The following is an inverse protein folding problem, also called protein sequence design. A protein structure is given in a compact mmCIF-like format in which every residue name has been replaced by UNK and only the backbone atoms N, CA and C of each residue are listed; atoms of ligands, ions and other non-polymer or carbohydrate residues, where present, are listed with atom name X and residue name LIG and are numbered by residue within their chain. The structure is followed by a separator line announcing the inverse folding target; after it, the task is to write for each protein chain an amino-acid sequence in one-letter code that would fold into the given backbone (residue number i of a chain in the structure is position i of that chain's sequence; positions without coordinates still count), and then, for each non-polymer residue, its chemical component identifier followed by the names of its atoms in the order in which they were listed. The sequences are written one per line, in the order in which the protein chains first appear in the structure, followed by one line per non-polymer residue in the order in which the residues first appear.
data_IF_823741136766
#
_entry.id   IF_823741136766
#
_cell.length_a   1.000
_cell.length_b   1.000
_cell.length_c   1.000
_cell.angle_alpha   90.00
_cell.angle_beta   90.00
_cell.angle_gamma   90.00
#
_symmetry.space_group_name_H-M   'P 1'
#
loop_
_entity.id
_entity.type
_entity.pdbx_description
1 polymer ?
#
# COMPACT_ATOMS: atom_id res chain seq x y z
N UNK A 1 3.92 10.53 -9.75
CA UNK A 1 4.20 10.48 -8.02
C UNK A 1 4.61 11.41 -7.82
N UNK A 2 3.53 13.00 -7.37
CA UNK A 2 4.79 14.27 -7.51
C UNK A 2 4.26 14.26 -5.75
N UNK A 3 4.08 13.48 -4.91
CA UNK A 3 4.60 13.59 -3.67
C UNK A 3 5.88 13.17 -3.54
N UNK A 4 7.06 12.75 -3.92
CA UNK A 4 7.89 12.58 -3.37
C UNK A 4 9.04 13.18 -3.50
N UNK A 5 8.26 14.82 -4.01
CA UNK A 5 8.96 15.82 -4.27
C UNK A 5 10.65 15.88 -5.07
N UNK A 6 10.88 14.95 -5.63
CA UNK A 6 11.84 14.50 -6.87
C UNK A 6 12.59 15.87 -7.50
N UNK A 7 11.68 16.41 -7.82
CA UNK A 7 11.97 17.95 -8.27
C UNK A 7 12.64 18.72 -7.71
N UNK A 8 12.41 18.32 -6.21
CA UNK A 8 13.04 19.73 -5.43
C UNK A 8 14.42 19.24 -5.32
N UNK A 9 14.99 18.31 -5.25
CA UNK A 9 16.54 18.08 -4.93
C UNK A 9 17.13 18.19 -6.69
N UNK A 10 18.52 18.89 -5.92
CA UNK A 10 19.71 19.61 -6.82
C UNK A 10 20.39 18.39 -7.37
N UNK A 11 19.42 17.75 -7.92
CA UNK A 11 20.14 16.36 -8.80
C UNK A 11 19.14 16.01 -10.22
N UNK A 12 20.28 15.90 -11.26
CA UNK A 12 20.03 15.92 -12.21
C UNK A 12 19.44 14.85 -12.68
N UNK A 13 18.70 14.86 -14.37
CA UNK A 13 18.10 13.48 -14.84
C UNK A 13 19.13 12.52 -14.79
N UNK A 14 20.17 12.70 -15.58
CA UNK A 14 20.97 11.29 -15.55
C UNK A 14 21.67 10.91 -14.18
N UNK A 15 21.47 11.67 -13.24
CA UNK A 15 22.04 11.21 -11.59
C UNK A 15 21.02 10.53 -11.46
N UNK A 16 19.72 10.68 -11.56
CA UNK A 16 18.63 10.56 -10.90
C UNK A 16 18.57 9.25 -11.20
N UNK A 17 18.75 9.01 -13.04
CA UNK A 17 18.60 7.70 -13.62
C UNK A 17 19.32 6.61 -13.27
N UNK A 18 20.51 6.88 -13.10
CA UNK A 18 21.93 5.97 -12.53
C UNK A 18 21.60 5.86 -10.80
N UNK A 19 20.72 6.55 -10.37
CA UNK A 19 20.43 5.93 -8.72
C UNK A 19 19.41 5.27 -8.81
N UNK A 20 18.15 5.35 -10.04
CA UNK A 20 17.19 4.30 -9.72
C UNK A 20 17.78 2.75 -10.45
N UNK A 21 18.46 3.22 -11.21
CA UNK A 21 18.91 1.87 -11.93
C UNK A 21 19.66 0.91 -10.67
N UNK A 22 20.52 2.15 -9.96
CA UNK A 22 21.00 0.98 -8.63
C UNK A 22 19.80 0.50 -7.46
N UNK A 23 19.05 0.86 -7.58
CA UNK A 23 18.61 0.67 -6.41
C UNK A 23 17.32 -0.77 -6.64
N UNK A 24 16.64 -0.46 -8.05
CA UNK A 24 16.49 -1.83 -8.58
C UNK A 24 17.04 -2.55 -8.96
N UNK A 25 18.53 -2.54 -8.96
CA UNK A 25 19.55 -3.82 -8.71
C UNK A 25 19.61 -4.20 -7.47
N UNK A 26 20.08 -3.66 -6.44
CA UNK A 26 20.22 -4.19 -5.39
C UNK A 26 19.19 -4.55 -4.70
N UNK A 27 17.64 -4.02 -5.03
CA UNK A 27 16.44 -4.80 -4.75
C UNK A 27 16.07 -6.17 -5.44
N UNK A 28 16.42 -6.34 -6.51
CA UNK A 28 16.04 -7.41 -7.40
C UNK A 28 17.08 -8.77 -7.08
N UNK A 29 18.46 -8.39 -6.01
CA UNK A 29 19.28 -9.13 -5.57
C UNK A 29 18.44 -9.44 -3.64
N UNK A 30 18.35 -8.36 -3.45
CA UNK A 30 17.95 -8.44 -1.74
C UNK A 30 16.39 -9.15 -1.66
N UNK A 31 15.83 -8.99 -2.34
CA UNK A 31 14.27 -9.40 -2.02
C UNK A 31 13.51 -10.63 -2.69
N UNK A 32 14.38 -11.66 -1.97
CA UNK A 32 14.43 -12.86 -3.26
C UNK A 32 13.15 -13.65 -2.65
N UNK A 33 12.48 -13.10 -1.32
CA UNK A 33 10.76 -13.50 -1.47
C UNK A 33 9.68 -12.88 -2.74
N UNK A 34 10.18 -11.90 -3.13
CA UNK A 34 9.44 -11.45 -4.28
C UNK A 34 9.60 -12.46 -5.54
N UNK A 35 10.37 -13.65 -5.71
CA UNK A 35 10.25 -14.93 -6.50
C UNK A 35 9.58 -15.79 -6.47
N UNK A 36 8.80 -15.82 -5.19
CA UNK A 36 7.95 -17.02 -4.75
C UNK A 36 6.82 -16.80 -4.25
N UNK A 37 6.66 -15.38 -3.90
CA UNK A 37 5.11 -14.93 -3.91
C UNK A 37 4.30 -14.19 -4.46
N UNK A 38 2.66 -14.43 -4.93
CA UNK A 38 2.20 -13.22 -5.35
C UNK A 38 2.17 -11.77 -5.02
N UNK A 39 1.91 -10.67 -6.02
CA UNK A 39 1.72 -9.74 -5.11
C UNK A 39 0.31 -9.12 -6.20
N UNK A 40 -0.44 -8.29 -5.07
CA UNK A 40 -1.70 -7.75 -5.11
C UNK A 40 -1.33 -6.12 -5.41
N UNK A 41 -1.24 -5.58 -6.14
CA UNK A 41 -0.71 -4.21 -6.10
C UNK A 41 0.21 -3.32 -7.50
N UNK A 42 0.36 -1.96 -7.28
CA UNK A 42 0.55 -1.08 -6.44
C UNK A 42 -0.85 -0.57 -6.52
N UNK A 43 -1.78 -0.71 -5.13
CA UNK A 43 -2.98 0.00 -5.12
C UNK A 43 -2.90 1.51 -4.65
N UNK A 44 -1.86 1.67 -4.81
CA UNK A 44 -2.00 3.92 -4.76
C UNK A 44 -1.57 4.07 -3.32
N UNK A 45 -1.41 5.57 -3.26
CA UNK A 45 -1.53 5.96 -1.60
C UNK A 45 -2.55 6.07 -0.70
N UNK A 46 -3.84 5.83 -1.91
CA UNK A 46 -4.93 5.87 -0.91
C UNK A 46 -5.35 4.63 -0.59
N UNK A 47 -4.54 3.94 -0.68
CA UNK A 47 -5.22 2.49 -0.34
C UNK A 47 -4.61 1.82 0.59
N UNK A 48 -5.78 2.29 1.96
CA UNK A 48 -6.03 2.32 3.77
C UNK A 48 -5.99 1.20 4.23
N UNK A 49 -6.60 0.11 3.38
CA UNK A 49 -7.47 -1.16 4.35
C UNK A 49 -6.92 -2.07 3.27
N UNK A 50 -6.89 -3.47 3.62
CA UNK A 50 -7.38 -4.45 2.84
C UNK A 50 -8.48 -5.85 3.52
N UNK A 51 -9.32 -5.67 2.33
CA UNK A 51 -9.98 -6.96 2.98
C UNK A 51 -9.38 -8.13 3.50
N UNK A 52 -10.27 -8.61 4.42
CA UNK A 52 -9.42 -10.03 4.94
C UNK A 52 -10.91 -11.02 4.59
N UNK A 53 -11.86 -11.08 4.14
CA UNK A 53 -12.36 -11.91 3.51
C UNK A 53 -13.29 -12.24 4.25
N UNK A 54 -13.47 -12.08 5.88
CA UNK A 54 -14.43 -12.43 6.79
C UNK A 54 -15.05 -11.15 7.26
N UNK A 55 -16.26 -11.53 8.04
CA UNK A 55 -17.21 -10.49 8.40
C UNK A 55 -17.83 -10.77 9.86
N UNK A 56 -17.64 -10.05 11.16
CA UNK A 56 -18.37 -10.14 12.17
C UNK A 56 -19.46 -9.95 12.11
N UNK A 57 -20.28 -10.30 12.70
CA UNK A 57 -22.00 -10.12 12.56
C UNK A 57 -22.37 -8.84 13.46
N UNK A 58 -22.90 -7.92 12.73
CA UNK A 58 -23.55 -6.92 13.66
C UNK A 58 -24.83 -7.25 14.56
N UNK A 59 -24.84 -6.72 15.85
CA UNK A 59 -26.32 -7.02 16.30
C UNK A 59 -27.27 -6.11 15.84
N UNK A 60 -28.42 -6.89 15.22
CA UNK A 60 -29.66 -5.74 14.79
C UNK A 60 -30.70 -5.75 16.09
N UNK A 61 -31.47 -5.05 16.10
CA UNK A 61 -32.48 -4.39 16.74
C UNK A 61 -33.65 -4.33 15.55
N UNK A 62 -35.07 -4.83 16.27
CA UNK A 62 -36.57 -4.62 15.58
C UNK A 62 -36.25 -3.00 15.26
N UNK A 63 -36.83 -2.79 14.43
CA UNK A 63 -37.54 -1.46 13.92
C UNK A 63 -36.14 -0.63 12.80
N UNK A 64 -34.87 -0.70 13.28
CA UNK A 64 -33.71 -0.34 12.40
C UNK A 64 -32.96 -1.04 11.29
N UNK A 65 -32.64 -0.38 10.32
CA UNK A 65 -31.73 -0.60 9.56
C UNK A 65 -30.22 -0.91 9.52
N UNK A 66 -29.54 -1.58 9.70
CA UNK A 66 -27.78 -2.18 9.86
C UNK A 66 -27.23 -2.21 8.78
N UNK A 67 -26.06 -1.82 8.56
CA UNK A 67 -24.81 -2.38 7.70
C UNK A 67 -23.57 -3.16 8.31
N UNK A 68 -23.64 -4.18 7.75
CA UNK A 68 -22.29 -5.01 8.33
C UNK A 68 -21.20 -4.11 7.27
N UNK A 69 -19.88 -3.90 8.05
CA UNK A 69 -18.86 -3.76 7.00
C UNK A 69 -18.43 -4.86 7.12
N UNK A 70 -17.36 -5.97 6.11
CA UNK A 70 -16.54 -6.46 6.47
C UNK A 70 -15.45 -6.66 7.10
N UNK A 71 -14.85 -7.01 7.67
CA UNK A 71 -13.36 -7.43 8.33
C UNK A 71 -11.83 -6.65 7.49
N UNK A 72 -11.46 -5.80 7.93
CA UNK A 72 -10.38 -4.98 6.98
C UNK A 72 -9.13 -5.05 8.39
N UNK A 73 -7.89 -4.92 7.50
CA UNK A 73 -6.32 -4.36 7.99
C UNK A 73 -6.00 -3.28 7.46
N UNK A 74 -6.29 -2.70 8.49
CA UNK A 74 -5.68 -1.12 7.98
C UNK A 74 -3.95 -1.04 8.03
N UNK A 75 -3.65 -0.26 7.14
CA UNK A 75 -1.98 -0.43 5.80
C UNK A 75 -1.60 0.45 6.79
N UNK A 76 -2.66 1.31 7.64
CA UNK A 76 -1.26 2.12 8.17
C UNK A 76 -2.77 2.79 9.76
N UNK A 77 -1.84 3.17 10.98
CA UNK A 77 -2.50 3.76 11.91
C UNK A 77 -3.14 5.09 11.71
N UNK A 78 -4.34 5.30 12.01
CA UNK A 78 -4.61 6.36 12.08
C UNK A 78 -4.68 7.23 13.35
N UNK A 79 -3.39 8.19 13.70
CA UNK A 79 -3.52 8.42 14.71
C UNK A 79 -4.27 9.90 14.89
N UNK A 80 -5.43 10.14 15.72
CA UNK A 80 -6.67 11.33 15.56
C UNK A 80 -5.98 12.51 17.05
#
# INVERSE_FOLDING_TARGET
MDYLRRQAAPMSEPVWKALDDAVVQAARHVLAGRRIATFDGPHGWDHVATRLGTSTPCRSAEGEAVVCVPDVVLLFEVRV
#
